data_IF_385655963439
#
_entry.id   IF_385655963439
#
_cell.length_a   1.000
_cell.length_b   1.000
_cell.length_c   1.000
_cell.angle_alpha   90.00
_cell.angle_beta   90.00
_cell.angle_gamma   90.00
#
_symmetry.space_group_name_H-M   'P 1'
#
loop_
_entity.id
_entity.type
_entity.pdbx_description
1 polymer ?
#
# COMPACT_ATOMS: atom_id res chain seq x y z
N UNK A 1 -2.65 32.34 -8.12
CA UNK A 1 -1.37 31.43 -8.14
C UNK A 1 -1.71 29.58 -7.95
N UNK A 2 -0.98 29.07 -8.93
CA UNK A 2 -1.01 27.80 -8.99
C UNK A 2 -0.15 27.30 -7.82
N UNK A 3 -0.22 27.36 -6.94
CA UNK A 3 0.73 26.33 -6.11
C UNK A 3 0.50 24.41 -6.31
N UNK A 4 1.24 24.17 -7.14
CA UNK A 4 1.23 22.71 -7.20
C UNK A 4 2.16 22.39 -5.95
N UNK A 5 2.05 21.53 -5.18
CA UNK A 5 2.55 20.90 -4.25
C UNK A 5 3.96 20.47 -4.48
N UNK A 6 4.67 20.98 -3.91
CA UNK A 6 5.97 20.50 -4.02
C UNK A 6 6.21 19.42 -3.62
N UNK A 7 6.47 18.15 -4.18
CA UNK A 7 7.13 16.79 -4.12
C UNK A 7 7.55 16.86 -2.96
N UNK A 8 7.05 16.06 -1.84
CA UNK A 8 8.08 15.69 -0.65
C UNK A 8 9.55 15.38 -0.72
N UNK A 9 10.53 15.94 0.42
CA UNK A 9 11.57 15.48 0.10
C UNK A 9 12.43 14.13 0.69
N UNK A 10 13.04 13.93 0.02
CA UNK A 10 13.68 12.24 0.87
C UNK A 10 14.05 12.89 1.85
N UNK A 11 14.44 11.61 2.56
CA UNK A 11 15.23 11.61 4.32
C UNK A 11 16.80 11.33 3.56
N UNK A 12 17.84 11.31 4.12
CA UNK A 12 19.25 11.43 4.14
C UNK A 12 19.36 9.93 4.95
N UNK A 13 20.16 9.23 3.98
CA UNK A 13 21.20 7.97 4.19
C UNK A 13 22.14 8.40 5.37
N UNK A 14 21.83 7.60 6.23
CA UNK A 14 23.46 7.52 7.07
C UNK A 14 23.27 5.78 7.11
N UNK A 15 24.75 5.71 8.37
CA UNK A 15 25.30 3.86 8.22
C UNK A 15 25.19 4.48 9.80
N UNK A 16 24.98 3.37 10.33
CA UNK A 16 24.37 2.46 11.65
C UNK A 16 24.32 1.33 12.24
N UNK A 17 25.67 0.88 12.89
CA UNK A 17 25.90 -0.58 13.50
C UNK A 17 24.24 -1.09 15.04
N UNK A 18 23.40 -1.31 14.09
CA UNK A 18 22.26 -1.83 14.78
C UNK A 18 22.95 -3.32 15.80
N UNK A 19 22.33 -3.08 16.96
CA UNK A 19 22.92 -4.46 17.55
C UNK A 19 22.17 -5.70 17.52
N UNK A 20 22.40 -6.79 17.51
CA UNK A 20 21.89 -7.79 16.51
C UNK A 20 20.27 -8.45 17.64
N UNK A 21 20.39 -8.29 18.81
CA UNK A 21 19.65 -8.56 20.46
C UNK A 21 18.77 -7.76 20.95
N UNK A 22 18.72 -6.56 20.27
CA UNK A 22 17.66 -5.35 20.70
C UNK A 22 16.06 -5.78 20.09
N UNK A 23 16.15 -6.53 19.22
CA UNK A 23 14.80 -6.58 18.38
C UNK A 23 13.67 -7.42 19.06
N UNK A 24 12.78 -6.25 18.84
CA UNK A 24 11.31 -6.41 19.84
C UNK A 24 10.20 -7.07 18.58
N UNK A 25 9.28 -7.29 18.87
CA UNK A 25 8.19 -7.14 17.95
C UNK A 25 7.12 -6.45 18.75
N UNK A 26 5.88 -6.23 17.55
CA UNK A 26 5.30 -5.61 17.58
C UNK A 26 4.10 -5.67 18.86
N UNK A 27 3.70 -5.18 19.26
CA UNK A 27 2.48 -5.59 20.84
C UNK A 27 1.28 -5.64 20.92
N UNK A 28 0.98 -4.79 20.34
CA UNK A 28 -0.78 -5.04 19.84
C UNK A 28 -0.55 -4.09 18.17
N UNK A 29 -2.20 -4.29 17.32
CA UNK A 29 -2.16 -3.68 15.83
C UNK A 29 -4.06 -4.16 15.96
N UNK A 30 -4.46 -3.29 15.24
CA UNK A 30 -5.81 -2.88 14.57
C UNK A 30 -6.22 -2.80 13.46
N UNK A 31 -6.92 -2.87 13.13
CA UNK A 31 -7.61 -2.77 11.92
C UNK A 31 -7.66 -0.82 11.64
N UNK A 32 -7.72 -0.10 11.18
CA UNK A 32 -7.58 1.43 10.39
C UNK A 32 -7.99 2.02 9.86
N UNK A 33 -9.11 2.74 9.71
CA UNK A 33 -9.69 3.22 8.79
C UNK A 33 -11.24 2.77 8.19
N UNK A 34 -11.93 3.02 7.07
CA UNK A 34 -12.75 2.18 6.37
C UNK A 34 -12.95 2.23 5.10
N UNK A 35 -11.58 2.82 4.68
CA UNK A 35 -12.04 2.44 3.49
C UNK A 35 -11.37 0.90 3.16
N UNK A 36 -11.70 0.81 2.04
CA UNK A 36 -10.95 -0.91 1.62
C UNK A 36 -10.27 -0.59 0.47
N UNK A 37 -9.29 -1.66 0.93
CA UNK A 37 -7.92 -2.07 -0.06
C UNK A 37 -8.82 -2.94 -1.39
N UNK A 38 -8.60 -2.67 -2.34
CA UNK A 38 -8.63 -3.93 -2.79
C UNK A 38 -7.07 -4.02 -3.85
N UNK A 39 -6.17 -5.45 -3.50
CA UNK A 39 -4.76 -5.39 -3.77
C UNK A 39 -4.76 -6.58 -5.24
N UNK A 40 -4.36 -5.99 -6.43
CA UNK A 40 -4.04 -6.88 -7.33
C UNK A 40 -2.84 -6.68 -7.48
N UNK A 41 -1.90 -7.79 -7.23
CA UNK A 41 -0.25 -8.15 -7.28
C UNK A 41 0.72 -7.24 -6.60
N UNK A 42 2.20 -7.45 -6.30
CA UNK A 42 2.90 -7.09 -5.84
C UNK A 42 4.70 -7.45 -5.97
N UNK A 43 5.42 -7.62 -6.98
CA UNK A 43 5.14 -7.34 -8.51
C UNK A 43 4.36 -8.91 -9.28
N UNK A 44 3.57 -8.55 -10.28
CA UNK A 44 2.81 -9.94 -10.14
C UNK A 44 4.04 -10.16 -11.92
N UNK A 45 4.88 -10.71 -12.86
CA UNK A 45 5.39 -11.27 -14.23
C UNK A 45 3.69 -11.42 -14.76
N UNK A 46 3.53 -10.85 -15.39
CA UNK A 46 2.34 -10.91 -16.34
C UNK A 46 3.06 -11.93 -17.50
N UNK A 47 2.88 -13.37 -17.88
CA UNK A 47 3.76 -14.08 -18.88
C UNK A 47 2.14 -14.54 -19.43
N UNK A 48 2.34 -15.35 -20.45
CA UNK A 48 1.94 -16.44 -21.51
C UNK A 48 0.44 -17.44 -20.10
N UNK A 49 1.79 -17.79 -19.19
CA UNK A 49 1.34 -18.62 -17.87
C UNK A 49 0.42 -18.05 -16.89
N UNK A 50 0.70 -16.67 -16.80
CA UNK A 50 -0.26 -16.06 -15.52
C UNK A 50 -1.22 -15.22 -16.15
N UNK A 51 -1.18 -14.96 -17.51
CA UNK A 51 -2.50 -14.36 -18.33
C UNK A 51 -2.48 -15.42 -19.69
N UNK A 52 -3.15 -16.58 -19.46
CA UNK A 52 -2.97 -17.48 -20.48
C UNK A 52 -4.21 -17.13 -21.69
N UNK A 53 -5.03 -16.62 -21.28
CA UNK A 53 -5.95 -15.45 -22.04
C UNK A 53 -5.66 -14.52 -23.06
N UNK A 54 -6.46 -13.82 -23.95
CA UNK A 54 -6.21 -12.76 -24.76
C UNK A 54 -6.81 -11.09 -23.61
N UNK A 55 -7.72 -11.58 -22.85
CA UNK A 55 -7.91 -10.59 -22.04
C UNK A 55 -8.22 -11.41 -20.60
N UNK A 56 -7.92 -10.69 -19.13
CA UNK A 56 -8.39 -11.30 -18.25
C UNK A 56 -8.56 -10.42 -17.31
N UNK A 57 -9.46 -10.49 -16.11
CA UNK A 57 -9.13 -10.07 -14.81
C UNK A 57 -8.05 -10.34 -14.01
N UNK A 58 -7.46 -9.03 -13.42
CA UNK A 58 -6.20 -9.85 -12.81
C UNK A 58 -6.81 -9.26 -11.40
N UNK A 59 -7.81 -8.73 -11.16
CA UNK A 59 -8.49 -9.43 -9.35
C UNK A 59 -9.28 -8.25 -9.47
N UNK A 60 -10.50 -8.25 -8.21
CA UNK A 60 -11.75 -7.40 -8.73
C UNK A 60 -12.05 -7.31 -7.10
N UNK A 61 -12.57 -6.30 -6.59
CA UNK A 61 -13.68 -6.54 -5.62
C UNK A 61 -14.76 -6.61 -5.85
N UNK A 62 -15.54 -7.28 -5.34
CA UNK A 62 -17.29 -7.55 -5.07
C UNK A 62 -18.08 -6.41 -3.60
N UNK A 63 -19.07 -5.49 -4.10
CA UNK A 63 -19.40 -4.95 -2.97
C UNK A 63 -21.04 -4.96 -3.23
N UNK A 64 -21.57 -5.55 -2.50
CA UNK A 64 -23.42 -6.06 -2.26
C UNK A 64 -23.64 -5.12 -1.29
N UNK A 65 -23.88 -3.65 -0.25
CA UNK A 65 -24.06 -3.84 0.94
C UNK A 65 -25.28 -2.55 0.59
N UNK A 66 -25.90 -2.01 1.69
CA UNK A 66 -27.04 -0.95 2.13
C UNK A 66 -26.40 0.55 2.46
N UNK A 67 -24.73 0.64 2.42
CA UNK A 67 -24.40 2.13 3.22
C UNK A 67 -24.09 2.42 1.83
N UNK A 68 -24.52 4.41 2.04
CA UNK A 68 -24.72 4.32 1.13
C UNK A 68 -23.34 5.39 0.16
N UNK A 69 -22.26 4.89 1.02
CA UNK A 69 -20.89 5.59 0.78
C UNK A 69 -19.95 4.35 0.72
N UNK A 70 -18.80 3.76 -0.30
CA UNK A 70 -17.78 3.27 0.42
C UNK A 70 -16.97 3.89 -0.45
N UNK A 71 -15.84 3.48 0.70
CA UNK A 71 -14.17 4.27 -0.47
C UNK A 71 -13.47 2.97 -0.08
N UNK A 72 -12.61 2.93 -1.56
CA UNK A 72 -11.82 2.17 -2.06
C UNK A 72 -10.89 3.09 -2.46
N UNK A 73 -9.48 1.85 -1.95
CA UNK A 73 -7.90 1.92 -2.45
C UNK A 73 -8.07 0.48 -3.51
N UNK A 74 -7.45 0.88 -4.37
CA UNK A 74 -6.73 0.22 -5.28
C UNK A 74 -5.81 0.28 -5.15
N UNK A 75 -4.79 -1.19 -5.31
CA UNK A 75 -3.29 -0.97 -5.29
C UNK A 75 -3.17 -1.91 -6.36
N UNK A 76 -2.28 -1.67 -7.46
CA UNK A 76 -1.57 -2.79 -8.17
C UNK A 76 -0.25 -2.30 -8.84
N UNK A 77 0.22 -3.54 -9.45
CA UNK A 77 1.70 -3.53 -9.18
C UNK A 77 1.91 -4.48 -10.42
N UNK A 78 2.15 -4.35 -11.80
CA UNK A 78 2.30 -4.98 -12.73
C UNK A 78 3.73 -5.52 -13.77
N UNK A 79 4.23 -6.47 -13.97
CA UNK A 79 5.65 -6.18 -14.78
C UNK A 79 5.24 -6.88 -16.05
N UNK A 80 5.35 -6.45 -17.65
CA UNK A 80 4.76 -6.75 -18.81
C UNK A 80 6.07 -7.89 -19.48
N UNK A 81 5.66 -9.24 -19.56
CA UNK A 81 6.90 -10.19 -20.07
C UNK A 81 5.81 -11.19 -20.94
N UNK A 82 4.99 -10.17 -21.90
CA UNK A 82 3.59 -11.04 -22.61
C UNK A 82 4.06 -10.77 -23.89
N UNK A 83 5.77 -10.49 -24.05
CA UNK A 83 6.20 -10.06 -25.48
C UNK A 83 5.96 -9.41 -26.29
N UNK A 84 5.21 -8.50 -25.98
CA UNK A 84 3.71 -7.49 -26.76
C UNK A 84 3.63 -6.28 -25.79
N UNK A 85 3.20 -5.13 -25.67
CA UNK A 85 2.71 -4.08 -24.98
C UNK A 85 1.21 -5.01 -24.94
N UNK A 86 0.47 -4.50 -23.58
CA UNK A 86 -0.37 -4.88 -23.49
C UNK A 86 -1.45 -3.76 -22.89
N UNK A 87 -2.56 -3.77 -22.58
CA UNK A 87 -3.59 -2.42 -21.92
C UNK A 87 -4.23 -3.07 -20.88
N UNK A 88 -3.55 -2.15 -20.07
CA UNK A 88 -4.39 -2.15 -18.37
C UNK A 88 -5.66 -1.54 -18.06
N UNK A 89 -6.31 -1.37 -17.30
CA UNK A 89 -7.00 -0.27 -16.79
C UNK A 89 -8.21 -1.05 -15.48
N UNK A 90 -9.57 0.21 -14.86
CA UNK A 90 -9.94 0.06 -14.03
C UNK A 90 -11.38 -0.03 -14.36
N UNK A 91 -12.41 -0.82 -14.15
CA UNK A 91 -13.37 -1.02 -14.13
C UNK A 91 -14.49 -1.45 -13.58
N UNK A 92 -15.72 -0.57 -13.31
CA UNK A 92 -16.92 -0.52 -12.56
C UNK A 92 -17.98 -0.87 -13.30
N UNK A 93 -18.29 -2.21 -12.95
CA UNK A 93 -19.82 -2.51 -13.77
C UNK A 93 -20.47 -2.70 -12.02
N UNK A 94 -21.81 -1.77 -12.72
CA UNK A 94 -23.10 -1.57 -11.52
C UNK A 94 -23.70 -2.59 -11.81
N UNK A 95 -24.27 -3.37 -11.28
CA UNK A 95 -24.97 -4.23 -11.36
C UNK A 95 -26.19 -4.14 -11.04
N UNK A 96 -26.59 -3.24 -10.33
CA UNK A 96 -27.53 -2.37 -9.37
C UNK A 96 -28.69 -1.76 -10.51
N UNK A 97 -29.94 -1.67 -10.44
CA UNK A 97 -30.78 -0.66 -11.68
C UNK A 97 -30.75 0.73 -11.02
N UNK A 98 -30.48 0.93 -10.07
CA UNK A 98 -30.12 2.19 -9.33
C UNK A 98 -28.97 2.67 -9.84
N UNK A 99 -28.79 4.45 -10.08
CA UNK A 99 -27.48 4.74 -11.05
C UNK A 99 -26.50 4.98 -9.61
N UNK A 100 -25.17 4.39 -9.86
CA UNK A 100 -24.39 4.49 -9.41
C UNK A 100 -23.38 6.17 -9.34
N UNK A 101 -22.87 6.75 -8.72
CA UNK A 101 -21.88 7.21 -8.90
C UNK A 101 -20.37 7.49 -8.09
N UNK A 102 -19.03 7.74 -8.75
CA UNK A 102 -18.00 7.88 -8.60
C UNK A 102 -17.36 8.94 -8.34
N UNK A 103 -16.64 9.44 -7.41
CA UNK A 103 -16.62 10.85 -6.50
C UNK A 103 -14.90 10.46 -5.77
N UNK A 104 -14.39 11.52 -6.17
CA UNK A 104 -12.97 11.71 -5.54
C UNK A 104 -11.80 10.84 -5.85
N UNK A 105 -11.82 10.88 -7.04
CA UNK A 105 -11.33 9.87 -7.97
C UNK A 105 -9.32 10.59 -7.72
N UNK A 106 -8.79 9.73 -6.90
CA UNK A 106 -7.35 10.42 -7.08
C UNK A 106 -6.43 8.89 -7.45
N UNK A 107 -5.32 9.27 -8.27
CA UNK A 107 -4.18 8.85 -8.61
C UNK A 107 -2.90 8.66 -8.71
N UNK A 108 -2.12 7.71 -8.03
CA UNK A 108 -0.74 7.46 -8.64
C UNK A 108 0.04 6.56 -9.44
N UNK A 109 0.12 7.04 -10.88
CA UNK A 109 0.45 5.86 -11.77
C UNK A 109 1.87 5.95 -12.22
N UNK A 110 2.85 5.12 -12.27
CA UNK A 110 3.62 5.40 -12.59
C UNK A 110 4.36 3.91 -13.39
N UNK A 111 5.34 4.51 -14.84
CA UNK A 111 5.13 3.42 -15.75
C UNK A 111 6.88 3.55 -16.01
N UNK A 112 7.78 2.62 -15.99
CA UNK A 112 9.06 2.26 -15.48
C UNK A 112 9.40 1.11 -16.20
N UNK A 113 10.66 1.03 -17.18
CA UNK A 113 11.28 0.21 -18.35
C UNK A 113 12.05 -0.60 -17.00
N UNK A 114 12.49 -1.87 -17.45
CA UNK A 114 13.09 -3.05 -16.58
C UNK A 114 14.37 -2.92 -16.24
N UNK A 115 15.00 -2.04 -16.84
CA UNK A 115 16.42 -1.32 -16.10
C UNK A 115 16.10 -0.16 -15.23
N UNK A 116 14.63 0.18 -14.93
CA UNK A 116 14.85 1.35 -14.10
C UNK A 116 14.57 1.15 -12.30
N UNK A 117 14.83 1.79 -11.52
CA UNK A 117 14.67 1.08 -9.83
C UNK A 117 13.42 1.59 -9.46
N UNK A 118 12.98 0.40 -9.73
CA UNK A 118 10.86 -0.05 -9.28
C UNK A 118 10.80 0.49 -8.02
N UNK A 119 11.53 -0.24 -7.18
CA UNK A 119 11.18 0.51 -5.79
C UNK A 119 11.26 1.82 -5.17
N UNK A 120 12.36 3.20 -5.98
CA UNK A 120 12.27 4.21 -5.66
C UNK A 120 11.02 4.86 -7.05
N UNK A 121 11.63 5.05 -7.98
CA UNK A 121 10.81 5.38 -9.43
C UNK A 121 9.24 5.16 -9.49
N UNK A 122 8.57 3.97 -9.31
CA UNK A 122 7.37 3.71 -9.13
C UNK A 122 7.20 3.51 -7.42
N UNK A 123 7.75 2.92 -6.84
CA UNK A 123 6.98 2.05 -5.27
C UNK A 123 6.92 3.29 -4.12
N UNK A 124 8.37 3.89 -4.20
CA UNK A 124 8.25 5.35 -3.15
C UNK A 124 7.24 6.33 -3.54
N UNK A 125 7.25 6.33 -4.78
CA UNK A 125 6.86 7.59 -5.78
C UNK A 125 5.93 7.86 -5.68
N UNK A 126 4.80 6.79 -5.48
CA UNK A 126 3.53 5.91 -5.00
C UNK A 126 3.06 6.38 -4.02
N UNK A 127 3.90 5.86 -2.96
CA UNK A 127 3.52 5.51 -1.48
C UNK A 127 3.40 7.33 -1.20
N UNK A 128 4.83 7.51 -1.70
CA UNK A 128 4.89 9.33 -0.86
C UNK A 128 3.76 9.71 -1.09
N UNK A 129 2.89 10.02 -2.46
CA UNK A 129 2.06 10.76 -3.14
C UNK A 129 1.02 10.36 -2.12
N UNK A 130 0.49 9.06 -1.89
CA UNK A 130 -0.51 8.58 -1.28
C UNK A 130 -0.40 8.96 0.33
N UNK A 131 0.23 8.96 0.88
CA UNK A 131 0.45 9.39 2.18
C UNK A 131 0.65 11.09 2.30
N UNK A 132 1.31 11.40 1.15
CA UNK A 132 0.85 12.97 1.31
C UNK A 132 -0.42 13.63 0.64
N UNK A 133 -1.47 12.66 0.50
CA UNK A 133 -2.32 13.54 0.33
C UNK A 133 -2.25 14.47 -1.01
N UNK A 134 -1.50 14.13 -1.81
CA UNK A 134 -0.67 15.37 -3.32
C UNK A 134 -1.04 13.71 -4.41
N UNK A 135 -1.99 12.53 -4.26
CA UNK A 135 -2.07 11.79 -5.81
C UNK A 135 -2.73 12.81 -6.80
N UNK A 136 -2.91 13.09 -7.98
CA UNK A 136 -3.15 13.16 -9.08
C UNK A 136 -5.19 13.17 -9.11
N UNK A 137 -5.84 13.96 -9.55
CA UNK A 137 -7.00 13.79 -9.25
C UNK A 137 -7.50 13.58 -10.96
N UNK A 138 -8.01 12.38 -11.05
CA UNK A 138 -8.52 11.90 -11.98
C UNK A 138 -9.71 12.38 -12.76
N UNK A 139 -9.77 12.55 -13.94
CA UNK A 139 -11.11 12.51 -14.49
C UNK A 139 -11.24 11.41 -15.16
N UNK A 140 -12.63 10.26 -14.75
CA UNK A 140 -12.59 9.35 -15.80
C UNK A 140 -12.91 9.22 -16.81
N UNK A 141 -12.45 8.33 -17.79
CA UNK A 141 -13.08 7.99 -19.05
C UNK A 141 -14.56 8.46 -19.22
N UNK A 142 -15.06 7.50 -18.50
CA UNK A 142 -16.29 7.56 -18.65
C UNK A 142 -17.51 8.21 -17.77
N UNK A 143 -18.67 8.53 -18.04
CA UNK A 143 -19.32 9.19 -16.88
C UNK A 143 -19.21 8.82 -15.28
N UNK A 144 -18.76 9.47 -14.13
CA UNK A 144 -18.64 9.17 -13.20
C UNK A 144 -20.52 8.86 -12.47
N UNK A 145 -21.32 9.31 -13.12
CA UNK A 145 -22.50 8.88 -12.65
C UNK A 145 -23.36 7.57 -13.71
N UNK A 146 -23.44 6.57 -13.39
CA UNK A 146 -24.26 5.32 -14.23
C UNK A 146 -25.27 4.49 -14.06
N UNK A 147 -25.84 4.03 -14.54
CA UNK A 147 -27.06 2.76 -14.17
C UNK A 147 -26.27 1.87 -14.59
N UNK A 148 -26.93 0.39 -14.89
CA UNK A 148 -26.40 -0.65 -14.88
C UNK A 148 -25.58 -0.55 -15.73
N UNK A 149 -24.71 -1.54 -15.89
CA UNK A 149 -23.81 -1.56 -16.65
C UNK A 149 -22.11 -1.17 -16.30
N UNK A 150 -21.38 -1.09 -17.46
CA UNK A 150 -19.72 -0.83 -17.12
C UNK A 150 -19.07 -0.04 -17.49
N UNK A 151 -18.78 0.98 -16.54
CA UNK A 151 -18.05 2.13 -16.94
C UNK A 151 -16.69 2.22 -16.63
N UNK A 152 -15.38 2.98 -17.75
CA UNK A 152 -13.78 2.57 -17.64
C UNK A 152 -13.78 3.87 -16.33
N UNK A 153 -12.97 3.43 -15.54
CA UNK A 153 -12.42 4.70 -14.34
C UNK A 153 -10.83 5.25 -16.16
N UNK A 154 -10.30 4.24 -16.07
CA UNK A 154 -8.81 4.52 -16.69
C UNK A 154 -8.54 3.64 -17.35
N UNK A 155 -7.36 3.41 -18.75
CA UNK A 155 -6.63 2.62 -19.22
C UNK A 155 -5.44 3.02 -19.94
N UNK A 156 -4.57 2.51 -19.86
CA UNK A 156 -3.38 2.85 -19.84
C UNK A 156 -2.27 1.70 -20.60
N UNK A 157 -1.41 1.89 -21.54
CA UNK A 157 -0.84 1.25 -21.99
C UNK A 157 0.12 1.03 -21.02
N UNK A 158 0.45 -0.52 -20.84
CA UNK A 158 2.02 -1.24 -20.80
C UNK A 158 2.49 -1.98 -21.61
N UNK A 159 3.88 -1.16 -21.86
CA UNK A 159 4.65 -1.60 -22.85
C UNK A 159 5.71 -3.06 -21.91
N UNK A 160 5.96 -4.02 -23.79
CA UNK A 160 6.80 -4.65 -22.55
C UNK A 160 8.09 -4.65 -22.47
N UNK A 161 8.52 -5.40 -21.17
CA UNK A 161 9.50 -5.45 -20.54
C UNK A 161 9.27 -4.14 -19.58
N UNK A 162 8.27 -3.33 -19.26
CA UNK A 162 8.25 -2.29 -18.41
C UNK A 162 7.15 -3.07 -17.10
N UNK A 163 7.30 -1.92 -16.15
CA UNK A 163 6.63 -2.18 -14.52
C UNK A 163 5.69 -0.63 -14.56
N UNK A 164 4.74 -1.37 -14.22
CA UNK A 164 3.13 -0.36 -13.57
C UNK A 164 3.06 -0.84 -12.78
N UNK A 165 3.26 0.53 -11.66
CA UNK A 165 2.87 0.01 -10.04
C UNK A 165 1.86 1.54 -9.85
N UNK A 166 0.65 1.33 -9.67
CA UNK A 166 -0.34 2.54 -9.27
C UNK A 166 -1.10 1.89 -7.56
N UNK A 167 -1.56 3.70 -7.41
CA UNK A 167 -2.92 3.34 -6.35
C UNK A 167 -3.85 4.07 -6.82
N UNK A 168 -4.83 3.87 -6.52
CA UNK A 168 -6.12 4.91 -6.76
C UNK A 168 -7.10 4.88 -5.67
N UNK A 169 -7.18 6.01 -4.78
CA UNK A 169 -8.52 6.30 -4.16
C UNK A 169 -9.66 6.91 -4.68
N UNK A 170 -11.01 5.81 -4.66
CA UNK A 170 -11.89 6.34 -5.35
C UNK A 170 -13.12 6.50 -4.16
N UNK A 171 -14.02 6.77 -4.51
CA UNK A 171 -15.57 6.66 -3.49
C UNK A 171 -16.30 6.10 -4.85
N UNK A 172 -17.38 5.44 -4.00
CA UNK A 172 -18.50 4.70 -4.79
C UNK A 172 -20.07 5.12 -3.85
N UNK A 173 -20.78 5.69 -4.79
CA UNK A 173 -22.54 6.45 -3.91
C UNK A 173 -23.29 5.94 -4.82
N UNK A 174 -24.69 6.35 -3.96
CA UNK A 174 -25.98 6.13 -4.75
C UNK A 174 -25.69 7.90 -5.35
N UNK A 175 -26.06 7.56 -6.48
CA UNK A 175 -25.88 9.09 -7.48
C UNK A 175 -27.43 9.87 -6.74
N UNK A 176 -28.27 8.73 -6.72
CA UNK A 176 -29.81 9.82 -6.32
C UNK A 176 -30.76 8.79 -5.09
N UNK A 177 -31.13 9.37 -4.51
CA UNK A 177 -31.90 8.55 -3.15
C UNK A 177 -31.69 7.20 -2.46
N UNK A 178 -32.17 6.01 -1.91
CA UNK A 178 -31.88 5.10 -1.14
C UNK A 178 -31.60 3.59 -1.83
N UNK A 179 -30.91 2.68 -1.63
CA UNK A 179 -31.35 1.15 -2.50
C UNK A 179 -29.89 0.41 -1.78
N UNK A 180 -29.79 -0.37 -2.53
CA UNK A 180 -28.45 -1.32 -2.08
C UNK A 180 -27.27 -1.01 -3.38
N UNK A 181 -26.02 -0.32 -3.02
CA UNK A 181 -25.12 -0.65 -3.85
C UNK A 181 -24.69 -2.41 -4.04
N UNK A 182 -24.84 -2.51 -5.18
CA UNK A 182 -24.16 -3.78 -6.17
C UNK A 182 -23.71 -3.52 -7.07
N UNK A 183 -21.73 -3.65 -6.80
CA UNK A 183 -20.88 -3.14 -8.47
C UNK A 183 -19.82 -4.25 -8.01
N UNK A 184 -19.15 -4.04 -9.04
CA UNK A 184 -17.68 -4.55 -8.82
C UNK A 184 -16.58 -3.76 -9.61
N UNK A 185 -15.54 -3.59 -8.73
CA UNK A 185 -14.56 -3.00 -9.23
C UNK A 185 -13.76 -4.17 -9.90
N UNK A 186 -12.88 -3.91 -10.70
CA UNK A 186 -11.73 -4.54 -11.78
C UNK A 186 -10.50 -3.58 -11.82
N UNK A 187 -9.68 -4.55 -11.94
CA UNK A 187 -8.63 -4.32 -12.68
C UNK A 187 -8.25 -5.74 -13.52
N UNK A 188 -8.30 -4.75 -14.83
CA UNK A 188 -8.09 -5.95 -16.28
C UNK A 188 -6.92 -5.71 -17.39
N UNK A 189 -6.79 -6.26 -17.74
CA UNK A 189 -5.74 -6.80 -18.74
C UNK A 189 -6.28 -7.42 -20.21
N UNK A 190 -5.91 -6.62 -21.54
CA UNK A 190 -5.83 -7.57 -22.69
C UNK A 190 -4.28 -7.13 -23.65
N UNK A 191 -4.32 -8.61 -24.08
CA UNK A 191 -3.06 -8.81 -24.77
C UNK A 191 -3.01 -7.38 -26.24
N UNK A 192 -4.59 -7.55 -26.66
CA UNK A 192 -5.08 -6.43 -27.62
C UNK A 192 -4.90 -5.35 -27.07
N UNK A 193 -4.54 -4.02 -27.65
CA UNK A 193 -4.34 -2.49 -27.19
C UNK A 193 -5.31 -2.18 -28.09
N UNK A 194 -6.01 -2.57 -28.42
CA UNK A 194 -7.19 -1.97 -29.32
C UNK A 194 -8.66 -2.85 -28.67
N UNK A 195 -8.66 -3.52 -27.53
CA UNK A 195 -9.26 -4.23 -27.20
C UNK A 195 -10.30 -3.31 -26.26
N UNK A 196 -11.82 -3.13 -26.60
CA UNK A 196 -12.56 -2.22 -24.89
C UNK A 196 -12.83 -2.98 -23.70
N UNK A 197 -12.18 -2.39 -22.82
CA UNK A 197 -11.98 -2.93 -21.86
C UNK A 197 -13.25 -3.18 -20.65
N UNK A 198 -13.91 -2.74 -21.08
CA UNK A 198 -15.14 -2.03 -20.64
C UNK A 198 -16.10 -4.10 -20.73
N UNK A 199 -15.55 -4.68 -22.10
CA UNK A 199 -16.26 -5.62 -22.11
C UNK A 199 -15.84 -7.38 -20.84
N UNK A 200 -14.74 -7.11 -20.83
CA UNK A 200 -13.77 -8.11 -19.59
C UNK A 200 -14.63 -8.06 -18.39
N UNK A 201 -15.42 -9.23 -17.84
CA UNK A 201 -16.35 -9.91 -16.72
C UNK A 201 -15.93 -10.94 -16.53
N UNK A 202 -15.02 -11.39 -16.82
CA UNK A 202 -14.75 -13.03 -16.24
C UNK A 202 -14.14 -12.48 -14.99
N UNK A 203 -14.20 -14.02 -14.36
CA UNK A 203 -13.62 -13.47 -13.28
C UNK A 203 -12.25 -13.23 -12.90
N UNK A 204 -11.34 -13.59 -11.56
CA UNK A 204 -10.31 -12.85 -11.31
C UNK A 204 -9.51 -14.08 -11.79
N UNK A 205 -8.69 -14.12 -12.43
CA UNK A 205 -7.38 -15.35 -12.64
C UNK A 205 -7.48 -15.43 -10.94
N UNK A 206 -6.71 -16.98 -10.65
CA UNK A 206 -6.10 -17.55 -10.00
C UNK A 206 -4.98 -17.28 -9.28
N UNK A 207 -4.88 -17.14 -8.39
CA UNK A 207 -3.51 -16.91 -7.68
C UNK A 207 -2.25 -17.89 -8.07
N UNK A 208 -1.33 -17.23 -8.44
CA UNK A 208 -0.09 -18.09 -8.90
C UNK A 208 0.67 -18.67 -7.75
N UNK A 209 1.28 -20.40 -7.89
CA UNK A 209 0.92 -21.46 -6.40
C UNK A 209 2.46 -20.35 -6.09
N UNK A 210 3.08 -21.16 -4.87
CA UNK A 210 4.61 -20.94 -4.40
C UNK A 210 5.12 -21.47 -5.74
N UNK A 211 6.46 -21.02 -6.10
CA UNK A 211 7.26 -19.47 -5.43
C UNK A 211 7.11 -18.18 -6.05
N UNK A 212 6.34 -18.76 -6.41
CA UNK A 212 5.94 -17.17 -7.68
C UNK A 212 4.61 -16.82 -6.65
N UNK A 213 4.04 -16.82 -5.32
CA UNK A 213 3.16 -16.60 -5.12
C UNK A 213 2.89 -14.62 -4.49
N UNK A 214 2.15 -14.11 -4.98
CA UNK A 214 2.20 -12.61 -4.61
C UNK A 214 0.71 -12.30 -4.02
N UNK A 215 0.95 -10.90 -3.53
CA UNK A 215 -0.13 -10.44 -2.67
C UNK A 215 -1.29 -10.53 -3.43
N UNK A 216 -2.81 -10.90 -2.60
CA UNK A 216 -3.86 -10.62 -3.59
C UNK A 216 -5.15 -10.84 -2.57
N UNK A 217 -5.61 -9.79 -2.59
CA UNK A 217 -7.21 -9.57 -1.74
C UNK A 217 -7.86 -8.50 -1.53
N UNK A 218 -8.73 -8.49 -0.97
CA UNK A 218 -9.97 -7.30 -0.83
C UNK A 218 -9.74 -7.40 0.76
N UNK A 219 -9.40 -6.23 1.68
CA UNK A 219 -9.67 -6.23 2.81
C UNK A 219 -10.56 -4.77 2.99
N UNK A 220 -11.90 -5.02 3.85
CA UNK A 220 -12.69 -3.71 4.49
C UNK A 220 -12.26 -2.59 5.29
N UNK A 221 -10.67 -2.49 5.34
CA UNK A 221 -9.61 -1.64 5.87
C UNK A 221 -8.49 -1.85 5.00
N UNK A 222 -7.60 -0.88 5.26
CA UNK A 222 -6.63 -0.23 4.55
C UNK A 222 -5.41 0.45 5.11
N UNK A 223 -5.39 0.71 6.31
CA UNK A 223 -4.82 0.89 7.14
C UNK A 223 -4.52 0.00 8.80
N UNK A 224 -3.22 0.39 9.28
CA UNK A 224 -3.05 -0.58 10.27
C UNK A 224 -2.42 0.22 11.63
N UNK A 225 -3.25 0.27 12.41
CA UNK A 225 -3.23 1.11 14.12
C UNK A 225 -1.82 0.14 14.91
N UNK A 226 -0.79 0.52 14.98
CA UNK A 226 0.29 -0.46 15.56
C UNK A 226 0.67 -0.30 16.95
N UNK A 227 0.67 -0.61 18.24
CA UNK A 227 1.51 0.00 18.85
C UNK A 227 2.64 -1.01 19.17
N UNK A 228 3.83 0.11 19.62
CA UNK A 228 4.96 -0.88 20.12
C UNK A 228 4.92 -1.22 21.44
N UNK A 229 5.58 -2.15 21.80
CA UNK A 229 6.27 -1.90 23.00
C UNK A 229 6.90 -0.79 23.88
N UNK A 230 6.48 -0.56 24.97
CA UNK A 230 7.16 0.53 25.68
C UNK A 230 8.98 0.92 25.59
N UNK A 231 9.06 1.96 25.05
CA UNK A 231 10.46 2.34 25.31
C UNK A 231 10.66 2.98 26.61
N UNK A 232 12.29 2.01 27.21
CA UNK A 232 12.47 3.01 28.27
C UNK A 232 13.58 3.77 27.97
N UNK A 233 13.79 5.21 27.95
CA UNK A 233 14.96 5.94 27.49
C UNK A 233 16.36 5.54 28.62
N UNK A 234 17.35 5.73 27.74
CA UNK A 234 18.71 4.83 27.77
C UNK A 234 18.76 3.69 27.67
N UNK A 235 18.05 2.48 27.57
CA UNK A 235 17.73 1.64 26.72
C UNK A 235 17.82 2.07 24.92
N UNK A 236 17.90 0.73 24.16
CA UNK A 236 18.04 0.65 22.84
C UNK A 236 16.49 -0.04 22.22
N UNK A 237 16.17 -0.28 21.54
CA UNK A 237 14.92 -1.12 20.75
C UNK A 237 14.80 -0.94 19.26
N UNK A 238 14.59 -2.05 18.71
CA UNK A 238 14.50 -2.14 17.00
C UNK A 238 13.21 -3.13 16.64
N UNK A 239 12.06 -1.77 16.62
CA UNK A 239 10.91 -2.96 16.57
C UNK A 239 10.69 -3.45 15.06
N UNK A 240 10.09 -4.50 15.13
CA UNK A 240 9.77 -5.60 13.83
C UNK A 240 8.65 -5.29 13.00
N UNK A 241 8.58 -3.76 12.54
CA UNK A 241 6.72 -3.67 12.01
C UNK A 241 6.79 -4.65 10.11
N UNK A 242 5.52 -5.13 10.48
CA UNK A 242 5.45 -6.12 9.17
C UNK A 242 5.86 -7.24 8.88
N UNK A 243 6.26 -7.28 10.10
CA UNK A 243 6.99 -9.10 10.21
C UNK A 243 6.07 -10.00 9.89
N UNK A 244 6.43 -10.99 9.38
CA UNK A 244 6.01 -12.21 8.81
C UNK A 244 6.10 -13.70 9.91
N UNK A 245 6.99 -13.24 10.77
CA UNK A 245 7.18 -14.18 11.75
C UNK A 245 7.90 -13.19 12.99
N UNK A 246 7.27 -13.70 14.47
CA UNK A 246 7.15 -13.25 15.48
C UNK A 246 8.86 -14.18 15.95
N UNK A 247 9.70 -13.67 16.59
CA UNK A 247 11.07 -13.87 16.97
C UNK A 247 10.66 -15.48 18.03
N UNK A 248 10.03 -15.42 18.41
CA UNK A 248 9.48 -16.89 19.27
C UNK A 248 8.66 -17.90 17.94
N UNK A 249 8.30 -17.30 16.97
CA UNK A 249 7.52 -18.31 15.52
C UNK A 249 6.56 -18.28 15.85
N UNK A 250 5.32 -17.22 16.99
CA UNK A 250 4.36 -17.10 16.54
C UNK A 250 3.87 -15.84 15.51
N UNK A 251 2.59 -15.72 15.43
CA UNK A 251 1.76 -15.00 14.31
C UNK A 251 2.12 -13.25 14.92
N UNK A 252 2.59 -12.76 14.40
CA UNK A 252 2.84 -11.24 14.56
C UNK A 252 1.44 -10.46 14.79
N UNK A 253 1.39 -9.32 15.67
CA UNK A 253 0.24 -9.00 15.82
C UNK A 253 -0.25 -8.07 15.43
N UNK A 254 0.60 -7.68 13.85
CA UNK A 254 0.32 -6.64 12.78
C UNK A 254 0.12 -7.35 11.64
N UNK A 255 0.19 -8.54 11.63
CA UNK A 255 -0.11 -9.30 10.49
C UNK A 255 -1.44 -9.93 10.54
N UNK A 256 -2.23 -8.58 9.93
CA UNK A 256 -4.10 -7.93 9.66
C UNK A 256 -4.18 -8.25 8.12
N UNK A 257 -3.73 -8.41 7.22
CA UNK A 257 -4.08 -8.28 5.77
C UNK A 257 -3.74 -10.46 5.77
N UNK A 258 -4.43 -11.09 6.05
CA UNK A 258 -4.20 -12.28 5.38
C UNK A 258 -5.32 -12.98 4.52
N UNK A 259 -5.10 -13.77 3.78
CA UNK A 259 -5.68 -14.28 2.53
C UNK A 259 -7.29 -14.75 3.24
N UNK A 260 -7.32 -15.15 4.87
CA UNK A 260 -8.30 -15.97 5.29
C UNK A 260 -8.89 -14.63 5.63
N UNK A 261 -8.83 -13.58 5.73
CA UNK A 261 -9.17 -12.54 6.37
C UNK A 261 -9.87 -11.50 5.06
N UNK A 262 -8.77 -11.49 3.45
CA UNK A 262 -9.73 -11.18 2.67
C UNK A 262 -11.14 -11.49 2.52
N UNK A 263 -12.30 -10.44 2.29
CA UNK A 263 -13.57 -10.60 1.86
C UNK A 263 -14.00 -11.40 0.29
N UNK A 264 -12.69 -11.92 -0.04
CA UNK A 264 -12.90 -12.63 -1.96
C UNK A 264 -11.68 -13.68 -1.45
N UNK A 265 -12.04 -14.77 -2.12
CA UNK A 265 -10.89 -15.73 -1.98
C UNK A 265 -11.25 -16.51 -3.50
N UNK A 266 -10.14 -17.19 -3.88
CA UNK A 266 -8.96 -17.17 -3.10
C UNK A 266 -7.74 -16.54 -2.93
N UNK A 267 -7.70 -15.63 -1.97
CA UNK A 267 -6.22 -14.31 -1.67
C UNK A 267 -5.59 -14.85 -1.15
N UNK A 268 -4.38 -14.09 -1.17
CA UNK A 268 -3.42 -14.61 -0.78
C UNK A 268 -2.63 -13.03 0.01
N UNK A 269 -2.14 -14.11 1.01
CA UNK A 269 -1.47 -12.57 2.43
C UNK A 269 -0.68 -11.51 1.64
N UNK A 270 -1.54 -10.33 1.91
CA UNK A 270 -0.46 -9.18 1.84
C UNK A 270 0.60 -9.01 3.22
N UNK A 271 1.32 -9.74 3.42
CA UNK A 271 2.18 -9.34 4.80
C UNK A 271 3.09 -8.27 4.41
N UNK A 272 3.97 -7.73 3.16
CA UNK A 272 4.45 -6.52 3.38
C UNK A 272 3.47 -5.06 3.68
N UNK A 273 2.13 -5.11 3.56
CA UNK A 273 1.16 -4.29 3.50
C UNK A 273 1.29 -3.36 2.68
N UNK A 274 1.33 -3.89 1.38
CA UNK A 274 1.51 -3.12 0.54
C UNK A 274 0.05 -2.06 0.28
N UNK A 275 0.65 -0.94 -0.55
CA UNK A 275 -1.08 -0.06 -0.26
C UNK A 275 -1.47 0.22 0.73
N UNK A 276 -1.26 -0.20 2.03
CA UNK A 276 -1.76 0.42 3.28
C UNK A 276 -0.83 1.56 3.87
N UNK A 277 -1.62 2.17 4.61
CA UNK A 277 -0.75 3.23 5.71
C UNK A 277 -0.83 2.69 6.95
N UNK A 278 0.95 2.48 7.40
CA UNK A 278 0.84 1.57 8.88
C UNK A 278 0.93 2.83 9.66
N UNK A 279 0.25 3.29 10.79
CA UNK A 279 0.26 3.83 11.65
C UNK A 279 0.88 3.18 12.97
N UNK A 280 2.20 3.59 13.49
CA UNK A 280 2.92 3.15 14.22
C UNK A 280 2.82 4.24 15.89
N UNK A 281 2.66 3.74 17.09
CA UNK A 281 2.35 4.59 17.87
C UNK A 281 3.51 3.88 19.17
N UNK A 282 4.70 4.50 19.40
CA UNK A 282 5.69 4.16 19.94
C UNK A 282 5.60 5.03 21.45
N UNK A 283 4.96 4.07 22.44
CA UNK A 283 5.25 4.79 24.01
C UNK A 283 6.60 5.08 25.01
N UNK A 284 6.84 5.68 25.50
CA UNK A 284 8.19 6.15 25.74
C UNK A 284 7.80 6.64 27.38
N UNK A 285 9.01 6.04 28.18
CA UNK A 285 8.66 6.44 29.76
C UNK A 285 10.52 6.99 29.95
N UNK A 286 10.18 8.15 30.31
CA UNK A 286 11.45 8.99 30.68
C UNK A 286 11.61 8.98 32.25
N UNK A 287 12.32 7.88 33.41
CA UNK A 287 12.39 7.94 34.65
C UNK A 287 13.53 9.06 35.21
N UNK A 288 14.01 9.80 34.18
CA UNK A 288 15.09 10.56 34.87
C UNK A 288 14.34 11.92 34.94
N UNK A 289 15.06 12.58 35.97
CA UNK A 289 14.02 14.00 36.36
C UNK A 289 14.34 15.28 35.27
N UNK A 290 15.27 14.89 34.25
CA UNK A 290 15.57 15.71 33.00
C UNK A 290 15.14 15.63 31.53
N UNK A 291 14.65 16.70 30.78
CA UNK A 291 14.25 16.22 29.54
C UNK A 291 15.61 15.37 28.51
N UNK A 292 15.38 14.53 27.50
CA UNK A 292 16.32 13.90 27.04
C UNK A 292 15.83 13.69 25.95
N UNK A 293 16.93 13.52 24.75
CA UNK A 293 16.64 13.39 23.31
C UNK A 293 16.72 12.07 22.86
N UNK A 294 14.98 11.32 22.28
CA UNK A 294 15.10 9.96 21.91
C UNK A 294 15.57 10.06 19.93
N UNK A 295 15.79 9.15 19.85
CA UNK A 295 15.98 9.56 18.16
C UNK A 295 15.41 8.27 17.58
N UNK A 296 14.88 8.21 16.17
CA UNK A 296 13.84 7.28 15.95
C UNK A 296 14.91 6.72 14.33
N UNK A 297 15.29 5.71 14.37
CA UNK A 297 15.97 5.60 12.61
C UNK A 297 14.80 4.14 12.07
N UNK A 298 14.56 4.48 10.93
CA UNK A 298 13.93 3.74 10.07
C UNK A 298 15.12 2.38 9.44
N UNK A 299 15.13 1.13 9.43
CA UNK A 299 16.50 0.34 9.26
C UNK A 299 15.99 -0.96 8.39
N UNK A 300 16.51 -1.26 7.07
CA UNK A 300 15.47 -2.50 6.33
C UNK A 300 16.04 -4.00 7.00
N UNK A 301 15.18 -4.99 7.68
CA UNK A 301 15.79 -6.11 8.00
C UNK A 301 15.82 -6.86 7.33
N UNK A 302 15.27 -7.63 6.18
CA UNK A 302 15.18 -8.59 4.90
C UNK A 302 15.58 -8.22 3.94
N UNK A 303 16.22 -7.45 3.34
CA UNK A 303 16.41 -6.55 2.56
C UNK A 303 16.70 -4.79 1.77
N UNK A 304 16.62 -4.61 0.64
CA UNK A 304 16.53 -3.80 0.39
C UNK A 304 14.84 -3.50 0.40
N UNK A 305 14.81 -1.73 1.32
CA UNK A 305 13.70 -1.03 1.82
C UNK A 305 13.47 0.62 1.16
N UNK A 306 12.69 1.32 0.72
CA UNK A 306 12.15 2.14 0.17
C UNK A 306 10.74 2.04 1.02
N UNK A 307 10.19 3.53 0.86
CA UNK A 307 8.67 3.71 1.63
C UNK A 307 8.29 5.32 1.42
N UNK A 308 7.52 5.40 2.48
CA UNK A 308 7.38 6.99 2.75
C UNK A 308 6.76 7.24 4.59
N UNK A 309 7.41 8.20 4.67
CA UNK A 309 6.75 8.10 6.20
C UNK A 309 6.36 9.65 6.63
N UNK A 310 5.41 10.00 7.46
CA UNK A 310 4.99 11.23 8.02
C UNK A 310 5.17 11.13 9.19
N UNK A 311 6.13 12.43 9.51
CA UNK A 311 6.77 12.50 10.83
C UNK A 311 6.35 13.96 11.01
N UNK A 312 5.71 15.00 11.80
CA UNK A 312 5.38 15.84 12.14
C UNK A 312 4.36 16.64 11.40
N UNK A 313 3.37 16.17 11.06
CA UNK A 313 2.54 16.35 10.17
C UNK A 313 2.93 16.58 8.34
N UNK A 314 4.72 15.79 8.36
CA UNK A 314 5.03 16.22 6.90
C UNK A 314 5.29 14.59 6.41
N UNK A 315 5.11 14.84 4.64
CA UNK A 315 5.45 13.39 4.53
C UNK A 315 7.17 13.45 3.76
N UNK A 316 7.78 12.44 3.83
CA UNK A 316 9.21 12.54 3.32
C UNK A 316 9.31 10.96 2.64
N UNK A 317 9.82 11.28 1.86
CA UNK A 317 9.86 9.45 1.34
C UNK A 317 11.51 8.77 2.54
N UNK A 318 11.28 7.78 2.39
CA UNK A 318 12.74 6.96 2.74
C UNK A 318 13.07 6.29 1.43
N UNK A 319 14.68 6.91 1.46
CA UNK A 319 15.39 6.13 0.82
C UNK A 319 15.79 5.09 0.15
N UNK A 320 16.56 4.80 -0.49
CA UNK A 320 16.41 3.15 -1.03
C UNK A 320 17.89 2.65 0.20
N UNK A 321 17.46 2.07 1.62
CA UNK A 321 17.83 1.53 2.09
C UNK A 321 18.62 0.03 1.94
N UNK A 322 19.63 -0.36 1.28
CA UNK A 322 20.16 -1.27 0.21
C UNK A 322 20.21 -2.72 1.50
N UNK A 323 20.70 -2.26 2.56
CA UNK A 323 20.96 -3.35 4.39
C UNK A 323 20.50 -2.65 5.30
N UNK A 324 21.31 -3.85 6.43
CA UNK A 324 20.76 -3.75 7.50
C UNK A 324 21.50 -2.56 8.40
N UNK A 325 23.10 -2.23 7.34
CA UNK A 325 23.42 -1.23 7.74
C UNK A 325 23.42 0.41 7.40
N UNK A 326 22.38 0.54 6.88
CA UNK A 326 21.74 1.75 6.23
C UNK A 326 20.88 2.19 6.99
N UNK A 327 20.39 3.53 7.34
CA UNK A 327 19.69 3.71 8.46
C UNK A 327 18.77 5.04 7.43
N UNK A 328 17.71 5.22 7.80
CA UNK A 328 17.65 7.28 7.54
C UNK A 328 16.94 7.50 9.11
N UNK A 329 17.41 8.95 9.70
CA UNK A 329 16.95 9.49 10.39
C UNK A 329 15.10 9.68 10.23
N UNK A 330 14.21 9.32 11.12
CA UNK A 330 13.04 9.60 10.88
C UNK A 330 12.80 10.74 12.27
N UNK A 331 12.91 11.25 13.14
CA UNK A 331 12.76 11.88 14.20
C UNK A 331 13.76 11.91 15.19
N UNK A 332 13.96 13.30 15.29
CA UNK A 332 14.75 13.46 17.17
C UNK A 332 13.76 14.06 18.25
N UNK A 333 13.37 13.59 19.09
CA UNK A 333 12.53 13.72 20.12
C UNK A 333 12.48 14.20 21.04
N UNK A 334 11.84 15.59 21.91
CA UNK A 334 12.20 15.80 23.07
C UNK A 334 11.15 15.26 24.29
N UNK A 335 11.79 14.48 25.18
CA UNK A 335 11.21 13.75 26.03
C UNK A 335 11.15 14.19 27.00
N UNK A 336 10.54 14.80 28.11
CA UNK A 336 10.31 15.12 29.39
C UNK A 336 10.33 13.90 30.35
N UNK A 337 10.57 14.10 31.42
CA UNK A 337 10.49 13.24 32.84
C UNK A 337 8.70 12.90 32.80
N UNK A 338 8.84 11.63 33.04
CA UNK A 338 7.33 10.60 33.10
C UNK A 338 7.28 9.90 31.57
N UNK A 339 5.57 10.07 31.62
CA UNK A 339 5.31 8.80 30.20
C UNK A 339 5.22 9.75 28.92
N UNK A 340 5.42 9.59 27.48
CA UNK A 340 4.76 9.97 26.68
C UNK A 340 5.00 9.14 25.76
N UNK A 341 4.02 9.42 24.22
CA UNK A 341 3.99 8.81 23.11
C UNK A 341 4.15 9.68 22.11
N UNK A 342 4.98 8.85 20.74
CA UNK A 342 5.42 9.66 19.41
C UNK A 342 4.63 8.82 18.37
N UNK A 343 3.91 9.04 17.68
CA UNK A 343 3.09 8.40 16.43
C UNK A 343 3.69 9.16 14.98
N UNK A 344 4.01 8.14 14.42
CA UNK A 344 4.60 8.08 12.84
C UNK A 344 3.46 7.25 12.31
N UNK A 345 3.35 7.47 10.79
CA UNK A 345 2.84 6.67 9.57
C UNK A 345 3.90 6.55 8.37
N UNK A 346 3.45 5.37 7.75
CA UNK A 346 4.39 5.01 7.05
C UNK A 346 3.65 4.43 5.62
N UNK A 347 4.38 4.24 4.50
CA UNK A 347 3.85 3.22 3.38
C UNK A 347 4.96 2.70 3.24
N UNK A 348 5.09 0.97 3.10
CA UNK A 348 6.02 0.50 1.97
C UNK A 348 5.81 0.82 1.05
N UNK A 349 6.96 1.23 0.30
CA UNK A 349 6.74 0.87 -1.10
C UNK A 349 6.72 -0.51 -1.69
N UNK A 350 6.15 -0.84 -2.88
CA UNK A 350 6.40 -1.89 -4.00
C UNK A 350 7.66 -2.23 -4.18
N UNK A 351 7.52 -3.51 -3.93
CA UNK A 351 9.00 -4.40 -3.94
C UNK A 351 9.58 -4.50 -2.48
N UNK A 352 9.57 -3.87 -1.91
CA UNK A 352 10.60 -3.90 -0.52
C UNK A 352 10.35 -4.84 0.36
N UNK A 353 11.56 -4.92 1.05
CA UNK A 353 11.55 -6.15 1.70
C UNK A 353 11.25 -5.54 3.29
N UNK A 354 9.90 -6.56 3.85
CA UNK A 354 10.37 -6.15 5.44
C UNK A 354 10.70 -7.45 6.34
N UNK A 355 10.31 -7.22 7.16
CA UNK A 355 10.12 -6.09 8.33
C UNK A 355 11.07 -4.86 7.87
N UNK A 356 10.13 -3.68 8.48
CA UNK A 356 11.35 -2.68 8.58
C UNK A 356 11.17 -2.28 10.16
N UNK A 357 12.31 -2.48 10.52
CA UNK A 357 12.84 -1.44 11.49
C UNK A 357 12.51 -0.16 12.25
N UNK A 358 11.90 -0.14 13.36
CA UNK A 358 11.76 1.31 13.73
C UNK A 358 12.82 1.16 14.86
N UNK A 359 13.85 1.49 14.69
CA UNK A 359 14.82 1.58 15.75
C UNK A 359 15.29 3.15 16.76
N UNK A 360 15.12 2.98 17.82
CA UNK A 360 15.25 3.88 18.78
C UNK A 360 16.21 3.68 19.65
N UNK A 361 16.89 5.02 19.96
CA UNK A 361 17.67 5.08 20.85
C UNK A 361 18.01 6.25 21.99
N UNK A 362 18.68 6.92 22.51
CA UNK A 362 18.73 7.69 23.34
C UNK A 362 19.90 8.31 22.78
N UNK A 363 20.35 9.81 23.23
CA UNK A 363 21.73 10.17 22.80
C UNK A 363 21.93 11.45 23.83
#
# INVERSE_FOLDING_TARGET
MNHRPKEPKDLIVETAVIPPNIHVDVESATEGGTRRLMLSDNPETLTHVTVPTEQATLWHDVVRTTTRTVKHRIFGWHYNKLGSAAKLGITVENRSAAKLEIRHIERALKIVPEDGNWIIDVGQSIAKSCLAGTMERLKPADRHKFGKGTALLEEFELPEGSLAGFIYDLTVEFAEGHGTLDYVIRTVISKDTQTDLRQIHTDALPPVPPPQAHPRGVWSFSETNARMPEYVVGQSANYRACATKKLNGETPADLLFTGARSELGPALDNRGQFGTIYNATIPIVNDSDEVRIVRIYANPRGGAFAGSVRVDDRVYGIPLLRDNTKVCRLADISVPPGRSSYDLSFMVAGSATTPLGLYVITL
#
